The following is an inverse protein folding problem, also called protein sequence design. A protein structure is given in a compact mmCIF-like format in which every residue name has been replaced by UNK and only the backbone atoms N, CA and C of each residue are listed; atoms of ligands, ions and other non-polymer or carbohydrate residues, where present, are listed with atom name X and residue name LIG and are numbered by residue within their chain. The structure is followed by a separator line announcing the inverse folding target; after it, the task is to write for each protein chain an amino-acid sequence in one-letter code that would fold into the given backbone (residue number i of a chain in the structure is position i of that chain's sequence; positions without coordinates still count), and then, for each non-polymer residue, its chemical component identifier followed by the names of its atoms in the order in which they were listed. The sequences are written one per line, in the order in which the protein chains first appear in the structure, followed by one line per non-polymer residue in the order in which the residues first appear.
data_IF_419651785858
#
_entry.id   IF_419651785858
#
_cell.length_a   1.000
_cell.length_b   1.000
_cell.length_c   1.000
_cell.angle_alpha   90.00
_cell.angle_beta   90.00
_cell.angle_gamma   90.00
#
_symmetry.space_group_name_H-M   'P 1'
#
loop_
_entity.id
_entity.type
_entity.pdbx_description
1 polymer ?
#
# COMPACT_ATOMS: atom_id res chain seq x y z
N UNK A 1 -14.10 -29.39 -16.30
CA UNK A 1 -15.42 -29.27 -15.37
C UNK A 1 -15.52 -28.43 -14.80
N UNK A 2 -16.72 -28.02 -13.65
CA UNK A 2 -16.47 -26.96 -12.91
C UNK A 2 -16.03 -27.45 -11.75
N UNK A 3 -15.01 -25.93 -11.60
CA UNK A 3 -13.82 -25.86 -10.26
C UNK A 3 -14.80 -25.44 -9.66
N UNK A 4 -14.79 -25.54 -7.92
CA UNK A 4 -15.29 -25.45 -7.09
C UNK A 4 -14.35 -24.92 -5.94
N UNK A 5 -14.43 -24.14 -5.11
CA UNK A 5 -13.55 -23.38 -4.38
C UNK A 5 -14.29 -22.61 -3.18
N UNK A 6 -13.51 -23.28 -1.79
CA UNK A 6 -14.62 -22.33 -0.34
C UNK A 6 -14.39 -21.04 -0.32
N UNK A 7 -13.08 -20.35 -1.15
CA UNK A 7 -12.89 -18.80 -1.32
C UNK A 7 -12.19 -18.87 -2.71
N UNK A 8 -12.57 -17.62 -3.02
CA UNK A 8 -11.91 -17.23 -4.11
C UNK A 8 -11.47 -15.51 -4.23
N UNK A 9 -9.79 -15.57 -4.37
CA UNK A 9 -9.38 -14.03 -4.13
C UNK A 9 -9.32 -13.77 -6.10
N UNK A 10 -9.52 -12.63 -6.27
CA UNK A 10 -9.11 -12.02 -7.50
C UNK A 10 -8.68 -10.49 -6.97
N UNK A 11 -7.50 -11.09 -7.63
CA UNK A 11 -6.13 -10.26 -7.55
C UNK A 11 -4.54 -10.97 -6.55
N UNK A 12 -3.44 -10.93 -6.92
CA UNK A 12 -3.00 -11.44 -6.11
C UNK A 12 -1.54 -10.89 -6.26
N UNK A 13 -1.87 -9.29 -5.82
CA UNK A 13 -1.16 -7.96 -5.15
C UNK A 13 -0.68 -8.12 -3.76
N UNK A 14 -0.43 -7.62 -3.00
CA UNK A 14 0.25 -7.71 -1.98
C UNK A 14 -1.45 -7.64 -0.82
N UNK A 15 -2.46 -7.43 -1.48
CA UNK A 15 -3.73 -7.73 -0.47
C UNK A 15 -3.84 -8.77 -0.80
N UNK A 16 -4.13 -9.09 -1.59
CA UNK A 16 -4.88 -10.71 -2.18
C UNK A 16 -3.99 -11.83 -1.31
N UNK A 17 -2.56 -11.38 -1.99
CA UNK A 17 -1.51 -12.47 -0.97
C UNK A 17 -1.75 -12.33 0.64
N UNK A 18 -1.74 -11.20 0.99
CA UNK A 18 -1.91 -11.24 2.34
C UNK A 18 -2.93 -11.70 3.18
N UNK A 19 -4.05 -11.56 2.51
CA UNK A 19 -5.85 -12.42 2.71
C UNK A 19 -5.47 -13.70 2.91
N UNK A 20 -4.95 -14.29 1.51
CA UNK A 20 -4.74 -15.94 1.03
C UNK A 20 -3.56 -16.17 2.23
N UNK A 21 -2.75 -15.84 2.74
CA UNK A 21 -1.52 -16.25 3.67
C UNK A 21 -2.44 -16.14 5.10
N UNK A 22 -3.32 -15.27 5.63
CA UNK A 22 -3.86 -14.82 6.95
C UNK A 22 -5.37 -15.95 6.79
N UNK A 23 -5.82 -16.23 5.73
CA UNK A 23 -6.76 -17.56 5.82
C UNK A 23 -6.41 -19.06 5.80
N UNK A 24 -5.24 -18.94 5.24
CA UNK A 24 -4.40 -20.29 6.01
C UNK A 24 -3.86 -20.15 7.03
N UNK A 25 -3.05 -19.16 8.13
CA UNK A 25 -2.43 -18.98 8.64
C UNK A 25 -3.90 -19.25 10.03
N UNK A 26 -4.60 -18.84 9.87
CA UNK A 26 -5.61 -18.63 10.74
C UNK A 26 -6.57 -20.01 10.19
N UNK A 27 -6.47 -21.07 9.65
CA UNK A 27 -6.77 -22.50 9.59
C UNK A 27 -8.21 -23.11 8.38
N UNK A 28 -8.11 -21.91 7.25
CA UNK A 28 -9.32 -22.11 6.41
C UNK A 28 -8.69 -23.70 6.05
N UNK A 29 -9.39 -24.54 5.97
CA UNK A 29 -9.09 -26.15 5.49
C UNK A 29 -9.46 -26.17 3.83
N UNK A 30 -10.59 -25.69 3.78
CA UNK A 30 -10.87 -25.71 2.42
C UNK A 30 -10.17 -25.10 1.03
N UNK A 31 -10.58 -25.31 -0.13
CA UNK A 31 -9.82 -24.87 -1.13
C UNK A 31 -10.21 -23.32 -1.64
N UNK A 32 -8.88 -22.77 -1.50
CA UNK A 32 -8.89 -21.36 -1.19
C UNK A 32 -7.91 -21.29 -2.60
N UNK A 33 -8.29 -20.27 -3.55
CA UNK A 33 -7.67 -20.21 -4.92
C UNK A 33 -7.57 -18.28 -4.67
N UNK A 34 -6.63 -18.28 -5.45
CA UNK A 34 -5.77 -16.49 -5.51
C UNK A 34 -6.01 -16.64 -7.63
N UNK A 35 -6.36 -16.20 -8.19
CA UNK A 35 -6.55 -15.91 -9.42
C UNK A 35 -5.81 -14.34 -9.66
N UNK A 36 -4.57 -14.63 -10.05
CA UNK A 36 -3.38 -13.53 -10.86
C UNK A 36 -3.21 -13.40 -11.96
N UNK A 37 -3.74 -12.52 -12.97
CA UNK A 37 -3.71 -12.18 -14.38
C UNK A 37 -2.04 -12.43 -14.37
N UNK A 38 -0.99 -11.69 -14.10
CA UNK A 38 0.48 -11.06 -14.47
C UNK A 38 1.31 -11.68 -13.04
N UNK A 39 1.75 -13.18 -12.94
CA UNK A 39 2.67 -13.37 -12.05
C UNK A 39 4.14 -12.57 -11.98
N UNK A 40 4.45 -11.90 -13.37
CA UNK A 40 5.46 -10.85 -13.14
C UNK A 40 5.35 -9.63 -12.52
N UNK A 41 4.00 -9.30 -12.46
CA UNK A 41 3.49 -8.31 -11.67
C UNK A 41 3.98 -6.62 -12.12
N UNK A 42 4.18 -7.46 -13.49
CA UNK A 42 5.04 -5.94 -14.26
C UNK A 42 4.18 -4.54 -14.27
N UNK A 43 2.60 -4.43 -14.08
CA UNK A 43 1.85 -3.45 -14.10
C UNK A 43 1.18 -3.07 -12.39
N UNK A 44 1.56 -4.29 -11.70
CA UNK A 44 0.84 -4.07 -10.47
C UNK A 44 1.74 -3.10 -9.55
N UNK A 45 0.66 -2.56 -8.57
CA UNK A 45 0.85 -1.20 -7.91
C UNK A 45 2.06 -1.78 -6.72
N UNK A 46 2.10 -3.07 -6.61
CA UNK A 46 2.63 -2.72 -5.32
C UNK A 46 4.66 -2.64 -5.47
N UNK A 47 4.65 -3.66 -6.46
CA UNK A 47 6.29 -3.58 -7.09
C UNK A 47 6.80 -1.86 -7.34
N UNK A 48 5.55 -1.09 -7.75
CA UNK A 48 6.29 0.44 -8.36
C UNK A 48 5.74 1.20 -7.20
N UNK A 49 5.58 0.77 -5.64
CA UNK A 49 5.50 1.65 -4.56
C UNK A 49 6.81 2.36 -4.03
N UNK A 50 6.58 3.08 -3.37
CA UNK A 50 7.97 3.55 -2.15
C UNK A 50 7.86 2.80 -1.18
N UNK A 51 7.38 1.65 -0.97
CA UNK A 51 7.83 0.68 -0.10
C UNK A 51 7.68 1.11 1.80
N UNK A 52 6.80 2.67 1.51
CA UNK A 52 6.66 3.22 3.16
C UNK A 52 5.94 2.32 3.67
N UNK A 53 6.40 2.10 5.68
CA UNK A 53 5.47 1.59 6.17
C UNK A 53 5.40 3.15 7.54
N UNK A 54 4.08 3.47 7.58
CA UNK A 54 4.28 4.19 9.09
C UNK A 54 3.22 4.22 9.79
N UNK A 55 3.23 4.68 11.31
CA UNK A 55 1.69 4.66 11.77
C UNK A 55 1.64 6.28 12.02
N UNK A 56 1.91 6.71 10.93
CA UNK A 56 1.65 8.78 11.28
C UNK A 56 0.52 9.25 10.89
N UNK A 57 -0.34 8.63 11.39
CA UNK A 57 -2.19 8.81 10.60
C UNK A 57 -3.06 9.51 11.92
N UNK A 58 -3.89 10.29 11.56
CA UNK A 58 -4.50 11.18 12.49
C UNK A 58 -6.47 10.23 13.03
N UNK A 59 -6.55 9.80 11.46
CA UNK A 59 -7.67 8.75 11.82
C UNK A 59 -7.46 7.14 13.27
N UNK A 60 -8.47 7.53 13.88
CA UNK A 60 -7.79 6.03 15.13
C UNK A 60 -8.00 4.55 14.44
N UNK A 61 -9.22 4.96 13.22
CA UNK A 61 -9.28 3.64 12.32
C UNK A 61 -7.93 2.91 12.32
N UNK A 62 -7.29 4.07 11.38
CA UNK A 62 -5.95 3.83 10.33
C UNK A 62 -4.48 3.80 11.19
N UNK A 63 -4.87 4.05 12.46
CA UNK A 63 -3.51 4.19 13.68
C UNK A 63 -3.60 3.02 13.75
N UNK A 64 -4.48 2.35 14.01
CA UNK A 64 -4.93 0.68 14.71
C UNK A 64 -4.48 0.06 13.31
N UNK A 65 -4.83 -0.09 12.65
CA UNK A 65 -4.00 -1.18 11.26
C UNK A 65 -2.73 -0.90 10.82
N UNK A 66 -2.72 0.44 10.71
CA UNK A 66 -1.01 0.95 10.55
C UNK A 66 0.18 0.06 11.97
N UNK A 67 -0.55 0.30 13.18
CA UNK A 67 0.47 -0.18 14.81
C UNK A 67 0.87 -2.07 14.16
N UNK A 68 -0.75 -2.67 13.73
CA UNK A 68 -0.58 -3.84 13.65
C UNK A 68 0.01 -4.16 12.45
N UNK A 69 0.05 -3.63 11.68
CA UNK A 69 1.37 -4.06 10.12
C UNK A 69 2.73 -3.63 10.38
N UNK A 70 2.72 -2.52 11.29
CA UNK A 70 4.32 -1.95 11.65
C UNK A 70 4.88 -3.31 12.62
N UNK A 71 4.40 -3.69 13.38
CA UNK A 71 4.91 -4.77 14.65
C UNK A 71 4.97 -6.07 13.30
N UNK A 72 4.11 -6.05 12.44
CA UNK A 72 4.11 -7.66 10.98
C UNK A 72 5.15 -7.47 10.66
N UNK A 73 5.56 -5.80 10.44
CA UNK A 73 6.60 -6.00 9.27
C UNK A 73 7.92 -6.04 10.15
N UNK A 74 7.77 -5.78 11.07
CA UNK A 74 9.05 -6.08 12.52
C UNK A 74 9.49 -7.06 12.30
N UNK A 75 8.62 -8.38 12.22
CA UNK A 75 9.16 -9.69 12.13
C UNK A 75 9.00 -10.58 10.78
N UNK A 76 8.23 -9.28 9.36
CA UNK A 76 8.08 -9.94 8.19
C UNK A 76 8.99 -11.25 7.78
N UNK A 77 10.47 -10.60 7.84
CA UNK A 77 11.18 -11.57 6.99
C UNK A 77 11.41 -13.19 7.60
N UNK A 78 11.03 -13.07 9.40
CA UNK A 78 11.29 -14.01 10.14
C UNK A 78 9.72 -15.34 9.88
N UNK A 79 8.67 -14.41 9.55
CA UNK A 79 7.20 -14.91 9.87
C UNK A 79 7.52 -15.91 8.81
N UNK A 80 8.12 -15.35 7.54
CA UNK A 80 7.83 -15.39 6.13
C UNK A 80 8.76 -16.54 5.52
N UNK A 81 9.67 -17.00 6.24
CA UNK A 81 10.78 -18.49 6.24
C UNK A 81 10.07 -19.52 5.95
N UNK A 82 10.00 -20.06 4.43
CA UNK A 82 9.70 -21.28 4.43
C UNK A 82 10.36 -22.30 3.89
N UNK A 83 9.89 -23.36 3.19
CA UNK A 83 10.74 -24.13 2.16
C UNK A 83 11.25 -23.48 0.69
N UNK A 84 10.62 -22.73 0.50
CA UNK A 84 11.18 -21.99 -0.29
C UNK A 84 12.28 -20.60 -0.55
N UNK A 85 12.26 -20.53 1.04
CA UNK A 85 14.03 -19.90 0.95
C UNK A 85 13.13 -18.70 2.24
N UNK A 86 13.74 -17.49 2.48
CA UNK A 86 13.60 -16.16 3.13
C UNK A 86 13.19 -14.59 2.48
N UNK A 87 12.15 -14.32 2.41
CA UNK A 87 11.80 -13.09 1.87
C UNK A 87 12.97 -11.74 2.05
N UNK A 88 12.97 -11.07 0.54
CA UNK A 88 13.76 -10.22 0.73
C UNK A 88 13.33 -8.87 1.24
N UNK A 89 12.03 -8.62 1.91
CA UNK A 89 11.32 -7.76 2.38
C UNK A 89 12.26 -6.72 2.79
N UNK A 90 13.12 -6.70 3.77
CA UNK A 90 13.87 -6.02 4.72
C UNK A 90 13.83 -4.63 4.74
N UNK A 91 12.80 -4.75 5.81
CA UNK A 91 12.62 -3.76 6.26
C UNK A 91 13.14 -2.85 7.70
N UNK A 92 13.52 -1.26 6.75
CA UNK A 92 14.36 -0.92 7.77
C UNK A 92 13.66 0.48 8.33
N UNK A 93 13.65 0.61 9.75
CA UNK A 93 12.88 1.18 10.82
C UNK A 93 14.30 2.67 10.54
N UNK A 94 14.33 3.28 9.53
CA UNK A 94 14.76 4.32 9.48
C UNK A 94 14.01 5.37 9.56
N UNK A 95 12.69 5.74 9.83
CA UNK A 95 11.78 6.63 10.58
C UNK A 95 11.25 7.11 9.06
N UNK A 96 10.23 8.14 9.46
CA UNK A 96 9.23 8.91 8.44
C UNK A 96 9.62 10.34 9.17
N UNK A 97 10.16 10.94 8.29
CA UNK A 97 10.48 12.74 8.27
C UNK A 97 9.66 13.72 7.33
N UNK A 98 8.34 14.29 8.17
CA UNK A 98 8.00 15.15 7.54
C UNK A 98 8.42 16.83 7.67
N UNK A 99 8.63 16.96 6.88
CA UNK A 99 9.32 18.71 6.84
C UNK A 99 8.18 19.53 6.52
N UNK A 100 8.03 20.42 7.28
CA UNK A 100 7.09 21.66 6.95
C UNK A 100 7.77 22.97 7.33
N UNK A 101 6.93 23.67 6.37
CA UNK A 101 7.52 25.40 6.19
C UNK A 101 6.08 25.93 7.13
N UNK A 102 6.60 27.34 7.29
CA UNK A 102 6.10 28.50 8.20
C UNK A 102 4.48 28.20 7.82
N UNK A 103 4.04 27.59 6.34
CA UNK A 103 2.47 28.15 6.00
C UNK A 103 2.13 26.73 6.68
N UNK A 104 2.93 25.35 6.32
CA UNK A 104 2.21 24.34 6.89
C UNK A 104 2.11 24.04 8.52
N UNK A 105 3.17 24.76 9.45
CA UNK A 105 3.14 24.46 10.35
C UNK A 105 2.51 24.40 11.33
N UNK A 106 0.82 25.41 11.42
CA UNK A 106 -0.22 25.78 12.32
C UNK A 106 -0.79 23.97 12.31
N UNK A 107 -0.50 23.65 10.67
CA UNK A 107 -1.62 21.81 10.47
C UNK A 107 -0.61 21.02 11.05
N UNK A 108 0.95 21.24 10.61
CA UNK A 108 1.58 19.96 11.50
C UNK A 108 1.84 19.86 12.98
N UNK A 109 1.63 20.86 13.28
CA UNK A 109 1.48 21.09 15.04
C UNK A 109 0.32 20.38 15.78
N UNK A 110 -1.23 20.50 14.97
CA UNK A 110 -2.22 20.29 15.01
C UNK A 110 -1.84 18.27 14.98
N UNK A 111 -1.48 18.15 13.81
CA UNK A 111 -1.35 16.85 13.54
C UNK A 111 -0.56 15.55 14.71
N UNK A 112 0.36 16.64 14.92
CA UNK A 112 1.37 16.13 15.62
C UNK A 112 1.14 15.65 16.83
N UNK A 113 -0.39 17.32 17.92
CA UNK A 113 -0.56 16.90 19.22
C UNK A 113 -1.84 15.52 18.88
N UNK A 114 -2.79 15.46 18.03
CA UNK A 114 -3.58 14.18 17.58
C UNK A 114 -2.55 12.61 17.69
N UNK A 115 -1.33 12.62 17.21
CA UNK A 115 -0.37 11.95 16.97
C UNK A 115 -0.45 11.09 18.36
N UNK A 116 -0.27 12.16 18.75
CA UNK A 116 0.63 12.22 20.75
C UNK A 116 -0.20 11.46 21.40
N UNK A 117 -1.45 12.13 21.82
CA UNK A 117 -2.91 11.89 22.00
C UNK A 117 -2.93 10.62 21.75
N UNK A 118 -2.80 10.17 20.65
CA UNK A 118 -2.85 8.74 20.20
C UNK A 118 -2.14 7.49 21.01
N UNK A 119 -1.06 8.32 21.31
CA UNK A 119 -0.04 7.39 21.92
C UNK A 119 0.95 6.57 20.45
N UNK A 120 1.17 7.38 19.23
CA UNK A 120 1.68 7.38 18.07
C UNK A 120 3.57 7.95 18.93
N UNK A 121 4.69 7.67 18.70
CA UNK A 121 6.10 7.53 19.13
C UNK A 121 6.70 8.65 18.04
N UNK A 122 6.22 10.36 18.06
CA UNK A 122 6.57 10.88 16.78
C UNK A 122 7.24 11.76 17.94
N UNK A 123 8.02 12.75 17.27
CA UNK A 123 8.68 13.81 17.34
C UNK A 123 8.81 14.94 17.08
N UNK A 124 8.88 16.69 17.33
CA UNK A 124 8.69 17.72 16.89
C UNK A 124 10.39 17.76 16.86
N UNK A 125 11.44 18.06 15.72
CA UNK A 125 12.15 18.43 15.51
C UNK A 125 12.61 19.80 14.92
N UNK A 126 13.34 20.72 15.40
CA UNK A 126 13.47 22.02 14.63
C UNK A 126 15.04 21.99 13.58
N UNK A 127 15.37 22.37 13.08
CA UNK A 127 15.63 22.47 11.69
C UNK A 127 17.34 21.95 11.96
N UNK A 128 18.36 22.67 12.97
CA UNK A 128 19.33 22.27 13.68
C UNK A 128 19.24 20.36 14.08
N UNK A 129 17.88 20.40 15.08
CA UNK A 129 18.08 18.80 15.28
C UNK A 129 17.79 17.68 14.36
N UNK A 130 17.11 18.39 13.33
CA UNK A 130 17.14 17.45 11.52
C UNK A 130 18.61 17.41 10.97
N UNK A 131 19.66 18.59 11.10
CA UNK A 131 20.87 18.64 10.30
C UNK A 131 21.78 17.81 11.10
N UNK A 132 21.43 17.88 12.53
CA UNK A 132 21.99 16.92 13.66
C UNK A 132 22.24 15.32 13.28
N UNK A 133 20.90 15.33 12.44
CA UNK A 133 20.71 13.57 12.44
C UNK A 133 21.17 13.44 10.94
N UNK A 134 20.71 14.50 9.77
CA UNK A 134 20.96 13.92 8.46
C UNK A 134 21.25 15.27 8.19
N UNK A 135 22.64 15.75 8.18
CA UNK A 135 23.41 16.72 7.82
C UNK A 135 23.97 17.35 6.15
N UNK A 136 23.03 15.96 5.41
CA UNK A 136 23.49 16.74 3.90
C UNK A 136 21.89 17.16 3.26
N UNK A 137 21.11 17.36 4.25
CA UNK A 137 20.07 18.09 4.14
C UNK A 137 20.58 19.27 3.85
N UNK A 138 19.51 20.18 2.82
CA UNK A 138 19.19 21.84 3.41
C UNK A 138 17.76 22.08 3.28
N UNK A 139 17.66 22.69 4.53
CA UNK A 139 16.52 23.26 5.40
C UNK A 139 15.80 24.88 5.73
N UNK A 140 17.03 25.89 4.87
CA UNK A 140 16.31 26.93 4.77
C UNK A 140 15.31 27.41 4.30
N UNK A 141 14.17 26.69 4.27
CA UNK A 141 13.11 27.01 3.86
C UNK A 141 11.78 26.18 4.45
N UNK A 142 12.75 25.14 5.90
CA UNK A 142 12.30 24.33 6.92
C UNK A 142 11.96 25.12 8.26
N UNK A 143 10.52 25.47 8.34
CA UNK A 143 10.45 25.31 10.21
C UNK A 143 10.98 24.45 11.25
N UNK A 144 10.31 23.45 10.73
CA UNK A 144 10.48 22.06 11.83
C UNK A 144 10.07 20.83 10.28
N UNK A 145 10.32 19.79 11.90
CA UNK A 145 9.98 18.10 11.49
C UNK A 145 9.29 17.38 12.30
N UNK A 146 8.04 16.66 11.61
CA UNK A 146 7.62 15.49 12.34
C UNK A 146 8.58 14.29 12.02
N UNK A 147 9.02 13.63 13.12
CA UNK A 147 10.15 12.48 13.28
C UNK A 147 9.32 11.00 13.71
N UNK A 148 9.16 10.07 13.05
CA UNK A 148 8.43 8.98 13.60
C UNK A 148 9.77 8.01 13.49
N UNK A 149 10.66 7.68 14.64
CA UNK A 149 11.65 6.41 14.54
C UNK A 149 11.11 5.44 14.40
N UNK A 150 9.72 5.00 14.68
CA UNK A 150 9.58 3.49 14.46
C UNK A 150 9.33 3.04 12.61
N UNK A 151 9.13 4.03 12.31
CA UNK A 151 8.42 4.32 11.03
C UNK A 151 9.79 4.00 10.15
N UNK A 152 9.08 3.50 8.55
CA UNK A 152 10.64 3.31 8.01
C UNK A 152 9.49 2.69 6.32
N UNK A 153 11.00 2.02 5.85
CA UNK A 153 10.09 1.41 4.49
C UNK A 153 11.41 0.09 4.53
N UNK A 154 10.78 -0.65 2.90
CA UNK A 154 11.43 -2.01 2.39
C UNK A 154 11.12 -2.04 1.41
N UNK A 155 11.48 -3.27 0.90
CA UNK A 155 11.81 -3.48 -0.30
C UNK A 155 10.04 -4.15 -1.07
N UNK A 156 9.17 -3.62 -1.24
CA UNK A 156 8.04 -4.16 -2.14
C UNK A 156 7.66 -5.60 -2.46
N UNK A 157 8.75 -5.76 -3.83
CA UNK A 157 8.38 -6.62 -4.23
C UNK A 157 8.63 -7.91 -3.30
N UNK A 158 9.46 -8.03 -2.23
CA UNK A 158 10.45 -8.76 -0.87
C UNK A 158 8.81 -9.30 -0.47
N UNK A 159 8.37 -7.82 -0.17
CA UNK A 159 7.28 -8.19 1.05
C UNK A 159 5.84 -9.13 0.09
N UNK A 160 5.81 -9.03 -1.03
CA UNK A 160 4.79 -9.52 -1.76
C UNK A 160 5.11 -11.02 -2.24
N UNK A 161 6.48 -11.43 -2.62
CA UNK A 161 6.95 -12.53 -2.71
C UNK A 161 7.02 -13.75 -1.40
N UNK A 162 6.80 -12.54 -0.28
CA UNK A 162 6.88 -13.45 1.00
C UNK A 162 5.27 -13.95 0.94
N UNK A 163 4.65 -13.36 1.35
CA UNK A 163 3.34 -13.25 1.47
C UNK A 163 2.86 -14.21 0.26
N UNK A 164 3.26 -14.20 -0.99
CA UNK A 164 2.76 -15.20 -2.22
C UNK A 164 3.33 -16.76 -1.77
N UNK A 165 4.50 -16.85 -1.44
CA UNK A 165 5.19 -17.84 -1.60
C UNK A 165 4.81 -18.86 0.06
N UNK A 166 4.47 -18.11 0.97
CA UNK A 166 4.14 -18.84 2.23
C UNK A 166 2.50 -19.05 2.10
N UNK A 167 1.76 -18.16 1.40
CA UNK A 167 0.16 -19.11 1.04
C UNK A 167 0.42 -20.15 0.40
N UNK A 168 1.22 -20.21 -0.59
CA UNK A 168 1.36 -21.15 -1.68
C UNK A 168 1.92 -22.44 -0.57
N UNK A 169 2.72 -22.19 0.11
CA UNK A 169 3.37 -23.40 0.93
C UNK A 169 2.50 -23.86 2.05
N UNK A 170 1.55 -22.93 2.37
CA UNK A 170 0.50 -22.91 3.46
C UNK A 170 -0.88 -24.00 2.51
N UNK A 171 -0.92 -24.21 1.12
CA UNK A 171 -2.01 -24.47 0.61
C UNK A 171 -2.57 -24.13 -0.54
N UNK A 172 -2.71 -22.47 -0.81
CA UNK A 172 -3.30 -22.05 -1.71
C UNK A 172 -2.94 -22.41 -2.70
N UNK A 173 -3.88 -22.23 -3.52
CA UNK A 173 -3.61 -22.36 -5.33
C UNK A 173 -3.53 -21.32 -5.85
N UNK A 174 -2.45 -20.78 -6.69
CA UNK A 174 -2.12 -19.39 -7.24
C UNK A 174 -2.03 -19.65 -8.62
N UNK A 175 -3.62 -19.27 -9.47
CA UNK A 175 -3.91 -19.56 -11.01
C UNK A 175 -3.48 -18.67 -11.74
N UNK A 176 -2.50 -18.35 -12.84
CA UNK A 176 -2.09 -17.41 -13.14
C UNK A 176 -3.40 -17.28 -14.45
N UNK A 177 -4.36 -16.76 -14.41
CA UNK A 177 -5.31 -16.38 -15.05
C UNK A 177 -5.96 -15.01 -15.16
N UNK A 178 -6.95 -14.26 -16.11
CA UNK A 178 -7.55 -13.06 -16.22
C UNK A 178 -9.06 -13.44 -15.83
N UNK A 179 -9.50 -12.74 -14.98
CA UNK A 179 -10.96 -13.10 -14.92
C UNK A 179 -11.72 -12.02 -15.40
N UNK A 180 -12.56 -12.14 -16.26
CA UNK A 180 -13.13 -11.60 -17.58
C UNK A 180 -14.36 -11.07 -16.52
N UNK A 181 -15.45 -11.75 -15.55
CA UNK A 181 -16.55 -11.41 -15.26
C UNK A 181 -16.39 -12.04 -14.24
N UNK A 182 -17.41 -11.68 -13.18
CA UNK A 182 -17.76 -12.77 -12.04
C UNK A 182 -19.74 -12.04 -11.83
N UNK A 183 -20.48 -13.41 -11.66
CA UNK A 183 -22.16 -12.64 -11.76
C UNK A 183 -22.27 -13.89 -10.01
N UNK A 184 -23.30 -13.47 -9.58
CA UNK A 184 -24.18 -14.53 -8.61
C UNK A 184 -24.82 -15.29 -9.01
N UNK A 185 -25.50 -16.59 -8.67
CA UNK A 185 -25.76 -17.56 -8.95
C UNK A 185 -26.77 -18.16 -8.21
N UNK A 186 -27.46 -18.83 -8.42
CA UNK A 186 -28.59 -19.44 -7.08
C UNK A 186 -27.81 -20.62 -6.02
N UNK A 187 -28.26 -20.16 -4.99
CA UNK A 187 -27.57 -20.43 -3.94
C UNK A 187 -26.49 -19.43 -3.21
N UNK A 188 -26.18 -18.79 -3.14
CA UNK A 188 -25.65 -17.28 -2.43
C UNK A 188 -24.28 -17.83 -2.81
N UNK A 189 -23.63 -18.01 -4.08
CA UNK A 189 -22.62 -18.71 -4.89
C UNK A 189 -22.47 -17.50 -5.76
N UNK A 190 -20.86 -17.19 -6.30
CA UNK A 190 -20.50 -16.78 -7.94
C UNK A 190 -19.71 -17.34 -8.55
N UNK A 191 -20.44 -17.44 -9.71
CA UNK A 191 -19.20 -18.02 -10.66
C UNK A 191 -18.23 -16.99 -11.67
N UNK A 192 -17.31 -17.38 -11.28
CA UNK A 192 -15.85 -16.56 -11.20
C UNK A 192 -15.16 -17.03 -12.62
N UNK A 193 -15.73 -16.06 -13.84
CA UNK A 193 -15.43 -16.69 -15.60
C UNK A 193 -14.20 -15.94 -15.68
N UNK A 194 -13.05 -17.27 -16.23
CA UNK A 194 -11.81 -16.78 -16.63
C UNK A 194 -11.27 -16.70 -17.83
N UNK A 195 -9.99 -16.13 -18.13
CA UNK A 195 -9.57 -16.37 -19.54
C UNK A 195 -9.73 -17.78 -20.00
N UNK A 196 -9.18 -18.64 -19.85
CA UNK A 196 -8.39 -19.47 -19.69
C UNK A 196 -9.00 -21.06 -19.26
N UNK A 197 -9.26 -20.75 -17.89
CA UNK A 197 -9.49 -21.69 -17.26
C UNK A 197 -11.03 -22.26 -16.08
N UNK A 198 -11.78 -21.57 -17.43
CA UNK A 198 -13.31 -22.06 -17.96
C UNK A 198 -13.38 -21.16 -16.35
N UNK A 199 -14.74 -21.63 -15.49
CA UNK A 199 -15.80 -21.01 -14.03
C UNK A 199 -15.16 -21.95 -12.89
N UNK A 200 -15.04 -20.86 -11.98
CA UNK A 200 -14.74 -21.63 -10.87
C UNK A 200 -16.07 -20.94 -10.02
N UNK A 201 -16.79 -21.94 -9.45
CA UNK A 201 -17.80 -21.42 -8.19
C UNK A 201 -17.62 -21.05 -6.53
N UNK A 202 -17.80 -20.19 -5.84
CA UNK A 202 -17.46 -20.20 -4.72
C UNK A 202 -18.47 -19.67 -3.85
N UNK A 203 -18.82 -19.85 -2.83
CA UNK A 203 -19.71 -18.90 -1.90
C UNK A 203 -18.84 -17.93 -0.85
N UNK A 204 -17.65 -18.03 -1.37
CA UNK A 204 -17.13 -16.30 -0.78
C UNK A 204 -16.22 -15.97 -1.57
N UNK A 205 -16.34 -15.00 -2.19
CA UNK A 205 -15.30 -14.43 -3.51
C UNK A 205 -14.72 -12.60 -2.93
N UNK A 206 -13.61 -12.51 -2.85
CA UNK A 206 -12.82 -11.57 -2.52
C UNK A 206 -12.64 -10.72 -3.99
N UNK A 207 -12.80 -9.26 -3.95
CA UNK A 207 -12.04 -8.49 -4.71
C UNK A 207 -10.53 -7.98 -4.51
N UNK A 208 -9.97 -8.13 -4.72
CA UNK A 208 -8.25 -7.29 -4.32
C UNK A 208 -7.60 -6.79 -5.30
N UNK A 209 -8.39 -6.40 -6.36
CA UNK A 209 -8.19 -6.51 -7.96
C UNK A 209 -7.49 -4.60 -7.88
N UNK A 210 -7.13 -4.14 -6.82
CA UNK A 210 -6.28 -2.71 -6.50
C UNK A 210 -7.29 -1.84 -7.79
N UNK A 211 -6.23 -1.01 -8.69
CA UNK A 211 -7.07 -0.05 -9.61
C UNK A 211 -7.99 -0.22 -10.70
N UNK A 212 -8.13 -2.04 -10.79
CA UNK A 212 -9.46 -2.12 -11.64
C UNK A 212 -10.18 -2.90 -11.14
N UNK A 213 -10.40 -2.29 -9.76
CA UNK A 213 -11.52 -2.86 -8.86
C UNK A 213 -13.31 -2.82 -9.29
N UNK A 214 -13.25 -0.85 -9.48
CA UNK A 214 -14.44 -0.65 -10.13
C UNK A 214 -14.52 -1.26 -12.20
N UNK A 215 -13.54 -0.98 -12.47
CA UNK A 215 -13.46 -1.85 -14.11
C UNK A 215 -14.40 -3.37 -14.12
N UNK A 216 -13.75 -4.27 -12.90
CA UNK A 216 -14.64 -5.51 -12.73
C UNK A 216 -15.54 -5.59 -12.52
N UNK A 217 -15.72 -4.89 -11.13
CA UNK A 217 -17.56 -4.53 -10.86
C UNK A 217 -18.59 -4.11 -11.35
N UNK A 218 -18.11 -2.99 -12.37
CA UNK A 218 -19.31 -2.42 -12.85
C UNK A 218 -19.79 -3.37 -13.89
N UNK A 219 -19.55 -4.65 -14.88
CA UNK A 219 -20.67 -5.40 -15.03
C UNK A 219 -21.06 -6.03 -14.44
N UNK A 220 -20.97 -6.75 -12.84
CA UNK A 220 -21.70 -7.17 -12.11
C UNK A 220 -22.57 -6.37 -11.60
N UNK A 221 -22.76 -4.77 -11.75
CA UNK A 221 -24.13 -4.10 -11.35
C UNK A 221 -23.54 -3.54 -9.94
N UNK A 222 -21.99 -3.61 -9.96
CA UNK A 222 -21.74 -3.05 -8.48
C UNK A 222 -20.73 -2.11 -8.49
N UNK A 223 -21.25 -1.00 -8.13
CA UNK A 223 -20.84 0.62 -8.19
C UNK A 223 -19.73 0.67 -7.05
N UNK A 224 -18.32 0.82 -7.75
CA UNK A 224 -17.21 0.95 -6.11
C UNK A 224 -16.32 2.29 -7.04
N UNK A 225 -16.69 3.44 -5.86
CA UNK A 225 -15.92 3.82 -5.76
C UNK A 225 -14.75 4.60 -6.16
N UNK A 226 -13.80 3.98 -6.69
CA UNK A 226 -12.62 3.53 -7.20
C UNK A 226 -11.62 3.90 -8.13
N UNK A 227 -11.43 4.81 -8.29
CA UNK A 227 -10.23 5.33 -9.70
C UNK A 227 -9.33 5.55 -9.19
N UNK A 228 -8.56 4.78 -10.56
CA UNK A 228 -7.19 4.78 -10.81
C UNK A 228 -6.59 5.99 -11.65
N UNK A 229 -5.36 6.25 -10.36
CA UNK A 229 -4.80 7.81 -10.43
C UNK A 229 -3.02 7.27 -10.93
N UNK A 230 -2.46 8.02 -11.83
CA UNK A 230 -1.26 7.89 -12.11
C UNK A 230 -0.24 8.16 -11.18
N UNK A 231 0.62 7.56 -10.62
CA UNK A 231 1.55 7.73 -9.95
C UNK A 231 3.30 7.52 -10.67
N UNK A 232 4.15 8.46 -10.27
CA UNK A 232 5.32 8.24 -11.02
C UNK A 232 6.62 8.33 -9.97
N UNK A 233 7.52 6.88 -9.97
CA UNK A 233 9.13 7.23 -9.54
C UNK A 233 9.47 6.87 -10.33
N UNK A 234 10.93 6.58 -9.54
CA UNK A 234 12.37 6.69 -10.16
C UNK A 234 13.58 6.36 -9.30
N UNK A 235 14.35 5.98 -9.43
CA UNK A 235 16.02 5.40 -9.18
C UNK A 235 16.59 6.39 -9.59
N UNK A 236 17.59 7.66 -8.81
CA UNK A 236 18.41 8.14 -9.00
C UNK A 236 19.36 7.38 -8.38
N UNK A 237 20.93 7.86 -8.94
CA UNK A 237 22.18 7.35 -8.30
C UNK A 237 22.75 8.61 -7.87
N UNK A 238 23.32 8.65 -6.08
CA UNK A 238 23.98 9.83 -5.76
C UNK A 238 25.59 9.25 -6.38
N UNK A 239 26.21 10.79 -6.60
CA UNK A 239 27.64 10.49 -6.95
C UNK A 239 28.27 10.15 -5.75
N UNK A 240 28.00 9.87 -4.67
CA UNK A 240 28.86 9.45 -3.62
C UNK A 240 28.08 9.19 -2.41
N UNK A 241 27.87 7.88 -1.80
CA UNK A 241 27.61 7.86 -0.80
C UNK A 241 27.10 8.70 0.20
N UNK A 242 26.22 8.93 1.36
CA UNK A 242 26.27 9.79 2.67
C UNK A 242 26.25 9.32 3.45
N UNK A 243 27.15 7.86 3.87
CA UNK A 243 27.25 7.23 4.88
C UNK A 243 25.91 6.95 6.04
N UNK A 244 25.17 7.34 5.59
CA UNK A 244 24.47 6.65 6.18
C UNK A 244 22.66 6.66 5.27
N UNK A 245 21.82 5.62 5.99
CA UNK A 245 20.62 6.09 4.99
C UNK A 245 19.71 6.80 5.58
N UNK A 246 19.11 7.61 4.50
CA UNK A 246 18.10 8.24 4.81
C UNK A 246 16.60 7.91 5.15
N UNK A 247 15.96 8.16 6.30
CA UNK A 247 14.43 7.76 6.31
C UNK A 247 13.95 7.98 4.96
N UNK A 248 12.33 7.74 5.15
CA UNK A 248 11.46 8.40 3.85
C UNK A 248 11.48 9.92 4.35
N UNK A 249 11.63 10.72 3.31
CA UNK A 249 11.91 12.33 3.39
C UNK A 249 10.04 12.84 2.98
N UNK A 250 9.56 13.60 3.72
CA UNK A 250 8.25 13.89 2.90
C UNK A 250 8.31 15.84 2.86
N UNK A 251 8.60 16.26 1.76
CA UNK A 251 9.45 17.11 1.20
C UNK A 251 8.09 18.02 1.28
N UNK A 252 7.63 19.79 1.48
CA UNK A 252 6.25 20.65 1.22
C UNK A 252 6.47 20.83 -0.35
N UNK A 253 7.83 19.85 -1.04
CA UNK A 253 7.45 20.51 -2.60
C UNK A 253 6.82 19.57 -3.12
N UNK A 254 5.59 18.54 -2.33
CA UNK A 254 5.62 17.52 -3.16
C UNK A 254 6.28 15.72 -3.82
N UNK A 255 7.78 16.42 -3.61
CA UNK A 255 8.65 15.32 -4.15
C UNK A 255 9.77 14.72 -2.89
N UNK A 256 8.72 13.29 -2.44
CA UNK A 256 9.12 12.40 -1.39
C UNK A 256 10.60 11.37 -1.99
N UNK A 257 11.53 11.25 -0.94
CA UNK A 257 12.25 10.32 -1.58
C UNK A 257 13.17 9.57 -0.24
N UNK A 258 13.50 8.73 -0.73
CA UNK A 258 14.27 7.61 0.34
C UNK A 258 15.56 6.66 -0.11
N UNK A 259 16.69 6.74 0.96
CA UNK A 259 17.53 5.40 0.35
C UNK A 259 16.75 4.28 -0.22
N UNK A 260 17.25 3.39 -1.02
CA UNK A 260 17.22 1.95 -1.64
C UNK A 260 17.29 1.19 -0.07
N UNK A 261 16.63 -0.22 -0.24
CA UNK A 261 16.70 -1.26 1.09
C UNK A 261 17.99 -1.59 1.13
N UNK A 262 18.73 -1.90 -0.20
CA UNK A 262 20.04 -2.99 -0.89
C UNK A 262 20.88 -2.10 -1.00
N UNK A 263 21.07 -0.81 -1.32
CA UNK A 263 22.27 0.04 -2.33
C UNK A 263 22.18 1.25 -0.71
N UNK A 264 23.82 1.68 -0.42
CA UNK A 264 24.49 2.80 -0.04
C UNK A 264 23.84 4.26 -1.18
N UNK A 265 23.84 3.71 -2.28
CA UNK A 265 23.96 5.29 -3.51
C UNK A 265 23.04 5.60 -4.06
N UNK A 266 21.77 4.80 -4.16
CA UNK A 266 20.56 5.05 -4.96
C UNK A 266 19.47 5.81 -3.98
N UNK A 267 18.62 6.36 -4.43
CA UNK A 267 17.53 6.79 -3.72
C UNK A 267 16.24 6.36 -4.77
N UNK A 268 15.05 5.85 -3.96
CA UNK A 268 13.78 6.00 -4.73
C UNK A 268 13.32 7.44 -4.29
N UNK A 269 12.77 8.24 -5.48
CA UNK A 269 11.74 9.72 -5.46
C UNK A 269 10.45 9.28 -5.99
N UNK A 270 9.59 9.67 -5.77
CA UNK A 270 7.99 9.91 -6.19
C UNK A 270 8.14 11.45 -6.19
N UNK A 271 7.06 12.02 -6.52
CA UNK A 271 6.29 13.15 -6.79
C UNK A 271 4.75 12.77 -6.62
N UNK A 272 3.83 13.55 -5.89
CA UNK A 272 2.83 13.65 -5.64
C UNK A 272 1.96 14.71 -6.88
N UNK A 273 1.38 14.29 -7.09
CA UNK A 273 0.79 15.65 -8.34
C UNK A 273 -1.18 15.09 -8.11
N UNK A 274 -1.34 16.69 -7.56
CA UNK A 274 -2.58 16.64 -7.04
C UNK A 274 -3.63 16.35 -8.28
N UNK A 275 -3.70 17.15 -9.29
CA UNK A 275 -4.64 17.34 -10.64
C UNK A 275 -4.53 16.04 -11.73
N UNK A 276 -3.66 14.88 -11.20
CA UNK A 276 -3.59 14.18 -11.90
C UNK A 276 -4.96 13.27 -12.66
N UNK A 277 -5.38 13.33 -14.05
CA UNK A 277 -6.67 12.88 -14.16
C UNK A 277 -6.68 11.33 -14.06
N UNK A 278 -7.88 10.85 -13.44
CA UNK A 278 -8.30 9.47 -13.42
C UNK A 278 -7.94 8.69 -14.68
N UNK A 279 -7.43 7.65 -14.74
CA UNK A 279 -7.41 6.83 -15.72
C UNK A 279 -6.06 5.93 -15.81
N UNK A 280 -6.01 5.01 -16.98
CA UNK A 280 -4.86 4.51 -17.24
C UNK A 280 -3.73 4.61 -17.72
N UNK A 281 -2.61 5.40 -17.41
CA UNK A 281 -1.51 5.58 -18.25
C UNK A 281 -0.50 5.29 -17.58
N UNK A 282 0.33 4.25 -18.14
CA UNK A 282 1.85 4.16 -17.36
C UNK A 282 3.01 4.28 -18.49
N UNK A 283 2.83 5.66 -18.82
CA UNK A 283 3.70 6.50 -19.61
C UNK A 283 4.37 7.17 -18.44
N UNK A 284 5.82 7.11 -18.52
CA UNK A 284 7.03 7.69 -17.65
C UNK A 284 7.34 9.43 -18.08
N UNK A 285 6.97 10.39 -17.13
CA UNK A 285 7.05 11.73 -18.16
C UNK A 285 8.69 12.51 -17.58
N UNK A 286 9.39 12.03 -18.45
CA UNK A 286 10.53 12.60 -18.33
C UNK A 286 10.51 14.54 -18.13
N UNK A 287 9.39 14.98 -18.69
CA UNK A 287 9.69 16.38 -18.74
C UNK A 287 9.53 16.94 -16.77
N UNK A 288 8.78 15.93 -16.39
CA UNK A 288 8.11 16.40 -15.00
C UNK A 288 9.48 15.70 -14.31
N UNK A 289 10.15 15.20 -14.75
CA UNK A 289 11.46 14.57 -13.88
C UNK A 289 12.51 15.65 -14.18
N UNK A 290 12.96 16.10 -14.99
CA UNK A 290 13.60 17.21 -15.46
C UNK A 290 13.19 18.45 -14.96
N UNK A 291 12.29 18.88 -14.85
CA UNK A 291 11.56 20.31 -14.54
C UNK A 291 11.07 20.25 -13.28
N UNK A 292 10.62 19.17 -12.36
CA UNK A 292 9.83 19.36 -11.30
C UNK A 292 11.08 18.13 -10.33
N UNK A 293 11.12 16.91 -10.75
CA UNK A 293 11.61 16.05 -9.79
C UNK A 293 13.10 16.65 -9.21
N UNK A 294 13.90 16.94 -10.45
CA UNK A 294 15.52 17.08 -10.15
C UNK A 294 15.47 18.48 -9.94
N UNK A 295 14.92 19.64 -10.01
CA UNK A 295 15.58 21.37 -9.26
C UNK A 295 15.13 20.73 -7.54
N UNK A 296 13.83 20.29 -7.43
CA UNK A 296 13.32 20.04 -6.07
C UNK A 296 14.13 19.19 -4.64
N UNK A 297 14.55 18.21 -5.40
CA UNK A 297 15.45 17.16 -5.12
C UNK A 297 17.11 17.56 -4.66
N UNK A 298 17.79 18.09 -5.93
CA UNK A 298 18.64 19.09 -5.61
C UNK A 298 19.29 19.91 -4.88
N UNK A 299 17.74 20.90 -4.63
CA UNK A 299 17.55 21.94 -3.56
C UNK A 299 17.21 21.17 -2.22
N UNK A 300 17.12 20.08 -2.04
CA UNK A 300 16.59 19.58 -0.41
C UNK A 300 18.10 18.81 -0.11
N UNK A 301 18.64 18.04 -1.15
CA UNK A 301 19.95 17.41 -1.31
C UNK A 301 20.53 17.72 -1.85
N UNK A 302 21.89 18.45 -1.68
CA UNK A 302 22.78 19.04 -2.53
C UNK A 302 23.72 17.96 -2.90
N UNK A 303 23.74 17.19 -1.97
CA UNK A 303 24.59 16.29 -1.99
C UNK A 303 24.54 15.10 -3.40
N UNK A 304 23.18 15.23 -4.10
CA UNK A 304 22.88 14.15 -5.25
C UNK A 304 23.15 15.25 -6.11
N UNK A 305 24.21 16.28 -6.55
CA UNK A 305 24.55 16.79 -7.69
C UNK A 305 26.02 16.48 -7.90
N UNK A 306 25.82 15.62 -9.20
CA UNK A 306 25.18 15.81 -10.67
C UNK A 306 24.58 14.76 -10.42
N UNK A 307 22.73 14.56 -10.85
CA UNK A 307 21.86 13.70 -10.62
C UNK A 307 22.07 12.65 -11.58
N UNK A 308 22.05 11.51 -11.21
CA UNK A 308 21.70 10.53 -12.46
C UNK A 308 20.81 9.26 -12.31
N UNK A 309 19.43 9.56 -13.19
CA UNK A 309 18.54 8.29 -14.05
C UNK A 309 19.06 7.46 -13.89
N UNK A 310 18.23 6.67 -13.29
CA UNK A 310 18.44 4.88 -13.90
C UNK A 310 17.38 4.39 -14.23
N UNK A 311 16.28 4.90 -13.19
CA UNK A 311 14.68 4.06 -14.13
C UNK A 311 13.79 5.01 -13.45
N UNK A 312 13.19 5.56 -14.27
CA UNK A 312 11.63 5.90 -14.41
C UNK A 312 10.25 4.78 -14.73
N UNK A 313 9.55 4.85 -13.64
CA UNK A 313 8.02 4.42 -14.17
C UNK A 313 6.73 4.79 -13.62
N UNK A 314 5.98 4.93 -13.72
CA UNK A 314 4.54 4.57 -13.84
C UNK A 314 3.68 3.52 -13.34
N UNK A 315 3.00 4.14 -12.21
CA UNK A 315 2.16 2.72 -11.69
C UNK A 315 1.39 3.80 -10.96
N UNK A 316 -0.26 2.83 -10.77
CA UNK A 316 -1.53 3.29 -10.36
C UNK A 316 -1.81 2.93 -8.77
N UNK A 317 -2.72 4.66 -8.17
CA UNK A 317 -2.67 4.23 -7.11
C UNK A 317 -4.62 3.96 -7.21
N UNK A 318 -5.40 3.21 -6.58
CA UNK A 318 -6.76 3.08 -6.07
C UNK A 318 -7.21 3.61 -5.53
N UNK A 319 -7.95 4.89 -5.81
CA UNK A 319 -8.03 5.94 -4.72
C UNK A 319 -9.47 6.26 -4.98
N UNK A 320 -10.06 6.17 -3.37
CA UNK A 320 -11.60 6.52 -3.30
C UNK A 320 -11.91 8.06 -2.59
N UNK A 321 -12.67 8.56 -2.74
CA UNK A 321 -13.11 9.88 -2.56
C UNK A 321 -12.84 10.60 -0.80
N UNK A 322 -12.45 9.53 0.28
CA UNK A 322 -11.55 9.68 1.45
C UNK A 322 -10.40 9.18 1.58
N UNK A 323 -9.90 8.40 0.35
CA UNK A 323 -8.65 8.23 0.10
C UNK A 323 -8.18 7.26 1.04
N UNK A 324 -9.14 6.48 1.50
CA UNK A 324 -9.27 5.11 2.32
C UNK A 324 -9.57 3.87 2.27
N UNK A 325 -9.34 3.07 2.14
CA UNK A 325 -9.74 1.89 1.57
C UNK A 325 -11.61 1.14 2.04
N UNK A 326 -12.03 0.74 0.95
CA UNK A 326 -13.25 -0.27 1.44
C UNK A 326 -12.93 -1.17 1.76
N UNK A 327 -13.58 -1.95 2.75
CA UNK A 327 -13.08 -2.95 3.31
C UNK A 327 -14.17 -3.85 4.05
N UNK A 328 -14.23 -5.50 3.72
CA UNK A 328 -15.14 -6.28 4.38
C UNK A 328 -16.20 -6.36 3.52
N UNK A 329 -17.72 -7.33 4.30
CA UNK A 329 -18.30 -7.62 3.06
C UNK A 329 -18.94 -6.71 2.83
N UNK A 330 -19.54 -7.07 1.34
CA UNK A 330 -20.49 -6.15 0.78
C UNK A 330 -21.74 -6.29 1.41
N UNK A 331 -22.68 -4.84 1.33
CA UNK A 331 -23.86 -5.06 1.92
C UNK A 331 -25.23 -5.80 0.96
N UNK A 332 -24.91 -5.29 -0.14
CA UNK A 332 -26.24 -6.23 -0.85
C UNK A 332 -25.79 -7.38 -1.34
N UNK A 333 -24.65 -7.78 -1.39
CA UNK A 333 -24.02 -8.92 -2.22
C UNK A 333 -23.52 -9.82 -1.03
N UNK A 334 -24.22 -11.05 -0.54
CA UNK A 334 -24.15 -12.09 0.51
C UNK A 334 -22.74 -12.73 0.36
N UNK A 335 -21.43 -13.12 0.56
CA UNK A 335 -20.66 -13.92 0.50
C UNK A 335 -19.65 -13.01 -0.98
N UNK A 336 -19.93 -12.09 -1.28
CA UNK A 336 -18.93 -10.84 -1.88
C UNK A 336 -18.23 -9.86 -1.05
N UNK A 337 -16.92 -9.82 -0.80
CA UNK A 337 -15.88 -9.21 0.17
C UNK A 337 -14.94 -8.53 -0.80
N UNK A 338 -14.67 -7.09 -0.28
CA UNK A 338 -14.37 -5.74 -0.69
C UNK A 338 -12.55 -5.52 0.08
N UNK A 339 -11.94 -5.63 -0.75
CA UNK A 339 -10.49 -4.97 0.07
C UNK A 339 -9.96 -4.67 -1.04
N UNK A 340 -9.77 -2.77 -1.71
CA UNK A 340 -9.92 -1.81 -2.45
C UNK A 340 -9.92 -0.84 -1.95
N UNK A 341 -9.07 0.34 -2.88
CA UNK A 341 -9.56 2.07 -2.69
C UNK A 341 -8.26 2.00 -1.81
N UNK A 342 -6.99 1.77 -1.51
CA UNK A 342 -6.06 1.99 -0.57
C UNK A 342 -5.73 3.18 -0.81
N UNK A 343 -5.81 3.93 -2.08
CA UNK A 343 -5.37 5.59 -2.08
C UNK A 343 -3.75 5.83 -1.94
N UNK A 344 -2.90 4.54 -2.34
CA UNK A 344 -1.39 4.39 -1.99
C UNK A 344 -0.86 3.52 -0.50
N UNK A 345 -1.72 3.33 0.45
CA UNK A 345 -1.66 2.96 1.77
C UNK A 345 -1.64 1.57 1.59
N UNK A 346 -1.71 0.67 0.43
CA UNK A 346 -1.90 -0.92 0.35
C UNK A 346 -1.01 -1.48 0.92
N UNK A 347 0.15 -1.34 0.77
CA UNK A 347 1.15 -2.04 1.38
C UNK A 347 1.56 -1.74 2.53
N UNK A 348 1.17 -1.02 3.30
CA UNK A 348 1.99 -0.62 4.37
C UNK A 348 0.91 -1.12 5.58
N UNK A 349 -0.57 -1.34 4.99
CA UNK A 349 -1.73 -2.24 5.67
C UNK A 349 -2.08 -3.41 5.38
N UNK A 350 -1.38 -3.89 4.65
CA UNK A 350 -1.69 -5.11 3.77
C UNK A 350 -1.52 -6.65 4.95
N UNK A 351 -0.75 -6.56 6.06
CA UNK A 351 -1.41 -7.31 7.22
C UNK A 351 -2.10 -7.09 8.13
N UNK A 352 -3.22 -5.61 8.41
CA UNK A 352 -3.79 -5.48 8.93
C UNK A 352 -5.07 -5.75 8.18
N UNK A 353 -5.30 -5.77 6.99
CA UNK A 353 -6.12 -6.09 6.07
C UNK A 353 -6.19 -7.34 5.65
N UNK A 354 -5.29 -8.50 5.81
CA UNK A 354 -5.21 -9.82 5.49
C UNK A 354 -5.99 -10.52 6.71
N UNK A 355 -5.67 -10.02 8.17
CA UNK A 355 -6.15 -10.71 9.23
C UNK A 355 -7.57 -9.80 9.32
N UNK A 356 -7.90 -8.94 9.11
CA UNK A 356 -9.29 -8.63 9.28
C UNK A 356 -10.74 -9.26 8.06
N UNK A 357 -9.78 -9.12 6.63
CA UNK A 357 -10.54 -9.93 5.65
C UNK A 357 -10.76 -11.76 6.31
N UNK A 358 -9.74 -12.13 6.77
CA UNK A 358 -9.49 -13.69 7.23
C UNK A 358 -11.16 -14.02 8.20
N UNK A 359 -10.52 -13.12 9.51
CA UNK A 359 -11.65 -13.09 10.31
C UNK A 359 -13.29 -12.76 9.50
N UNK A 360 -13.38 -12.03 9.16
CA UNK A 360 -14.72 -11.49 8.46
C UNK A 360 -15.10 -12.73 7.59
N UNK A 361 -14.57 -13.09 6.80
CA UNK A 361 -14.25 -14.47 5.68
C UNK A 361 -15.21 -15.96 6.87
N UNK A 362 -14.18 -16.25 7.59
CA UNK A 362 -13.86 -17.42 8.58
C UNK A 362 -15.15 -17.08 9.62
N UNK A 363 -15.06 -16.15 10.57
CA UNK A 363 -15.92 -15.63 11.44
C UNK A 363 -17.74 -14.99 11.68
N UNK A 364 -17.40 -14.64 10.52
CA UNK A 364 -18.34 -13.43 9.84
C UNK A 364 -18.32 -12.29 10.93
N UNK A 365 -17.27 -12.17 11.61
CA UNK A 365 -17.22 -10.52 12.39
C UNK A 365 -15.49 -10.82 12.61
N UNK A 366 -15.65 -9.37 13.06
CA UNK A 366 -14.17 -8.39 13.69
C UNK A 366 -13.85 -9.07 14.73
N UNK A 367 -12.23 -9.66 15.21
CA UNK A 367 -11.96 -9.72 16.66
C UNK A 367 -10.95 -9.14 17.08
N UNK A 368 -10.14 -8.96 15.77
CA UNK A 368 -8.53 -8.06 16.17
C UNK A 368 -8.73 -7.00 16.11
N UNK A 369 -9.48 -6.29 14.79
CA UNK A 369 -8.82 -5.10 14.96
C UNK A 369 -10.74 -4.93 14.26
N UNK A 370 -11.37 -3.69 14.03
CA UNK A 370 -12.17 -2.88 13.86
C UNK A 370 -12.16 -2.57 12.28
N UNK A 371 -13.10 -3.28 11.58
CA UNK A 371 -12.92 -2.74 10.22
C UNK A 371 -14.62 -1.85 9.73
N UNK A 372 -15.51 -1.68 10.74
CA UNK A 372 -16.64 -1.03 10.16
C UNK A 372 -16.34 0.55 9.40
N UNK A 373 -15.49 1.16 10.16
CA UNK A 373 -15.45 2.45 9.61
C UNK A 373 -15.07 2.19 8.00
N UNK A 374 -14.57 1.48 7.50
CA UNK A 374 -14.00 1.04 6.35
C UNK A 374 -15.07 0.24 5.02
N UNK A 375 -16.39 0.27 5.71
CA UNK A 375 -17.61 0.12 4.96
C UNK A 375 -18.32 0.56 3.55
N UNK A 376 -18.23 -0.27 2.58
CA UNK A 376 -18.55 0.72 1.78
C UNK A 376 -19.64 1.89 1.99
N UNK A 377 -21.00 1.42 2.40
CA UNK A 377 -21.81 2.32 2.67
C UNK A 377 -21.61 3.64 3.09
N UNK A 378 -20.26 3.78 3.72
CA UNK A 378 -20.14 5.37 4.57
C UNK A 378 -19.91 6.59 3.35
N UNK A 379 -20.14 6.00 1.92
CA UNK A 379 -20.05 7.02 0.84
C UNK A 379 -21.10 7.29 0.60
N UNK A 380 -22.53 6.45 0.77
CA UNK A 380 -23.72 6.62 0.68
C UNK A 380 -24.48 7.79 2.32
N UNK A 381 -23.84 7.39 3.20
CA UNK A 381 -24.28 7.92 4.20
C UNK A 381 -23.77 9.12 4.90
N UNK A 382 -22.08 9.26 4.44
CA UNK A 382 -21.58 10.56 4.06
C UNK A 382 -20.48 10.80 5.30
N UNK A 383 -20.49 9.02 6.15
CA UNK A 383 -19.75 9.04 7.74
C UNK A 383 -18.33 8.36 6.56
N UNK A 384 -17.61 9.22 6.24
CA UNK A 384 -16.41 9.44 5.33
C UNK A 384 -15.19 9.56 6.68
N UNK A 385 -14.11 8.45 6.14
CA UNK A 385 -13.16 8.61 7.29
C UNK A 385 -12.22 9.96 6.94
N UNK A 386 -11.98 11.12 7.84
CA UNK A 386 -11.29 11.97 7.95
C UNK A 386 -9.90 11.80 8.55
N UNK A 387 -8.83 11.35 7.88
CA UNK A 387 -7.38 11.86 8.14
C UNK A 387 -6.36 12.85 7.41
N UNK A 388 -6.04 13.43 8.27
CA UNK A 388 -4.70 14.23 7.82
C UNK A 388 -4.04 13.40 6.66
N UNK A 389 -3.90 13.92 5.06
CA UNK A 389 -3.44 13.03 3.67
C UNK A 389 -2.11 14.08 4.07
N UNK A 390 -1.21 13.11 3.41
CA UNK A 390 -0.02 14.20 3.25
C UNK A 390 -0.04 14.77 1.50
#
# INVERSE_FOLDING_TARGET
MAHTAEVVIIGGGIIGASIAYHLRQDGLSGHLIVIERDTTYARATTPMSMGGVRQQYTAPCNIALARYSLQFYEQFDELMVGAWGRPQAHFQQRGYLFLFDETQRPAMLQRYGVQRQMGIEVEILSPQQVLDLFPHLRLDDITGAIYGRRDGYLNPRGALQGFVERARELGCTWLQDEVVRFTPTTGQTYAVHTQASGVITTPALVLATGPWAQQLATPAGIALPVLPVRRQACYVTLPQPLGYKLPMVIDPSDVHFRHDTETDDHLLVTTIVRDEPPGFNFDWDTTRFSQHIVPQLQRRLPACTPLQLQRGWAGHYDVTPDENPILGPHPEHSGLFLAVGFSGHGLMLAPAVGKILSEAIRLGRYETLEAQPYRLERFRTGDLIRDAQI
#
